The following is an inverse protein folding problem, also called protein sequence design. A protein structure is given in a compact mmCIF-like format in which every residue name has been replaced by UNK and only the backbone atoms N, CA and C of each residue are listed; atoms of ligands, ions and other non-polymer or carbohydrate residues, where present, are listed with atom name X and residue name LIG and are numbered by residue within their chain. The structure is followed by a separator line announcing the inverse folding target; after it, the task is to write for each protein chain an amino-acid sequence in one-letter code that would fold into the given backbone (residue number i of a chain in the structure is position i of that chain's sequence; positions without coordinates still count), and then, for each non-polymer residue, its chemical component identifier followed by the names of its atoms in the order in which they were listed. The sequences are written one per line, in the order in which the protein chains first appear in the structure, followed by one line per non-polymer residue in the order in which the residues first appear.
data_IF_012772558408
#
_entry.id   IF_012772558408
#
_cell.length_a   1.000
_cell.length_b   1.000
_cell.length_c   1.000
_cell.angle_alpha   90.00
_cell.angle_beta   90.00
_cell.angle_gamma   90.00
#
_symmetry.space_group_name_H-M   'P 1'
#
loop_
_entity.id
_entity.type
_entity.pdbx_description
1 polymer ?
#
# COMPACT_ATOMS: atom_id res chain seq x y z
N UNK A 1 -1.86 7.35 7.83
CA UNK A 1 -1.26 6.25 8.09
C UNK A 1 0.38 6.07 8.60
N UNK A 2 0.46 5.96 9.50
CA UNK A 2 2.03 5.39 10.65
C UNK A 2 2.80 4.62 9.67
N UNK A 3 4.30 4.59 9.35
CA UNK A 3 4.70 3.45 9.32
C UNK A 3 6.10 4.00 9.98
N UNK A 4 6.11 2.56 10.99
CA UNK A 4 7.68 2.18 11.38
C UNK A 4 8.14 1.19 10.80
N UNK A 5 9.75 1.38 9.95
CA UNK A 5 10.16 0.20 9.55
C UNK A 5 11.32 -0.17 10.54
N UNK A 6 10.98 -1.19 10.88
CA UNK A 6 12.34 -1.79 12.05
C UNK A 6 13.03 -2.80 11.18
N UNK A 7 13.21 -2.90 10.33
CA UNK A 7 14.07 -3.62 9.03
C UNK A 7 14.00 -3.52 7.78
N UNK A 8 14.98 -2.92 7.14
CA UNK A 8 14.46 -2.99 5.52
C UNK A 8 15.86 -2.59 4.87
N UNK A 9 16.06 -2.56 3.52
CA UNK A 9 17.41 -2.31 2.92
C UNK A 9 17.01 -0.44 3.14
N UNK A 10 18.08 0.22 3.00
CA UNK A 10 18.53 1.69 2.83
C UNK A 10 17.57 2.35 1.83
N UNK A 11 17.48 1.93 0.30
CA UNK A 11 17.23 2.43 -0.71
C UNK A 11 15.28 2.43 -0.35
N UNK A 12 14.66 1.29 0.35
CA UNK A 12 13.14 1.02 0.84
C UNK A 12 12.92 2.02 1.96
N UNK A 13 13.82 2.60 2.91
CA UNK A 13 13.38 3.61 4.02
C UNK A 13 13.97 4.60 3.54
N UNK A 14 14.82 5.04 2.53
CA UNK A 14 14.60 6.49 1.54
C UNK A 14 13.17 6.62 0.90
N UNK A 15 12.92 5.46 0.31
CA UNK A 15 11.31 5.66 -0.54
C UNK A 15 10.10 5.71 0.54
N UNK A 16 10.02 4.89 1.52
CA UNK A 16 8.81 5.00 2.71
C UNK A 16 9.37 6.69 2.89
N UNK A 17 9.77 7.13 3.53
CA UNK A 17 10.72 8.53 3.65
C UNK A 17 9.82 9.40 2.81
N UNK A 18 10.42 9.38 1.72
CA UNK A 18 9.53 10.14 0.49
C UNK A 18 8.66 10.22 0.04
N UNK A 19 8.04 9.26 0.34
CA UNK A 19 6.19 9.22 -0.08
C UNK A 19 5.14 9.25 1.02
N UNK A 20 6.11 9.44 2.47
CA UNK A 20 5.52 9.74 3.53
C UNK A 20 5.49 11.01 3.93
N UNK A 21 6.54 11.66 3.51
CA UNK A 21 7.21 12.85 3.54
C UNK A 21 7.89 13.06 5.35
N UNK A 22 8.85 13.99 5.32
CA UNK A 22 9.49 13.88 6.66
C UNK A 22 8.68 12.90 8.19
N UNK A 23 9.00 11.94 8.38
CA UNK A 23 8.62 11.24 9.68
C UNK A 23 7.04 11.48 9.73
N UNK A 24 6.37 12.01 8.98
CA UNK A 24 5.09 12.42 9.01
C UNK A 24 4.28 11.51 8.91
N UNK A 25 2.85 11.16 9.80
CA UNK A 25 1.65 10.36 9.01
C UNK A 25 1.22 10.35 7.30
N UNK A 26 1.81 9.59 7.23
CA UNK A 26 1.30 10.10 5.32
C UNK A 26 -0.20 9.83 5.03
N UNK A 27 -0.34 10.99 4.72
CA UNK A 27 -2.10 11.05 4.46
C UNK A 27 -2.20 10.74 2.94
N UNK A 28 -2.44 9.33 3.30
CA UNK A 28 -2.70 8.55 2.04
C UNK A 28 -3.81 9.41 0.62
N UNK A 29 -4.92 9.56 1.10
CA UNK A 29 -6.42 10.29 0.28
C UNK A 29 -5.87 11.74 0.07
N UNK A 30 -4.88 12.25 0.24
CA UNK A 30 -4.18 13.42 -0.33
C UNK A 30 -2.78 13.47 -1.29
N UNK A 31 -2.57 12.30 -1.02
CA UNK A 31 -1.31 12.03 -1.61
C UNK A 31 -1.09 11.22 -3.21
N UNK A 32 -2.42 10.24 -3.06
CA UNK A 32 -3.33 8.93 -3.86
C UNK A 32 -4.86 9.29 -4.40
N UNK A 33 -5.05 9.26 -5.38
CA UNK A 33 -6.88 8.92 -5.59
C UNK A 33 -7.51 8.04 -4.74
N UNK A 34 -8.02 8.33 -4.02
CA UNK A 34 -8.69 7.75 -2.73
C UNK A 34 -10.62 7.58 -3.10
N UNK A 35 -10.79 6.54 -2.48
CA UNK A 35 -12.48 6.37 -3.17
C UNK A 35 -12.85 5.93 -2.29
N UNK A 36 -13.63 7.04 -1.39
CA UNK A 36 -14.36 6.26 0.49
C UNK A 36 -15.94 5.40 -0.37
N UNK A 37 -15.45 4.48 0.59
CA UNK A 37 -17.43 3.51 0.39
C UNK A 37 -17.59 3.39 2.06
N UNK A 38 -18.91 4.46 2.08
CA UNK A 38 -19.42 4.15 3.42
C UNK A 38 -20.44 3.06 3.81
N UNK A 39 -20.70 2.36 4.39
CA UNK A 39 -21.70 1.15 4.34
C UNK A 39 -22.48 1.25 5.69
N UNK A 40 -22.96 0.64 6.64
CA UNK A 40 -23.77 0.93 7.69
C UNK A 40 -22.82 0.19 8.86
N UNK A 41 -21.83 -0.25 8.95
CA UNK A 41 -21.04 -0.94 9.60
C UNK A 41 -19.52 -0.48 9.43
N UNK A 42 -19.63 -0.14 8.38
CA UNK A 42 -17.60 -0.17 7.55
C UNK A 42 -17.70 1.24 7.00
N UNK A 43 -16.04 1.41 6.80
CA UNK A 43 -15.48 2.58 5.72
C UNK A 43 -14.63 1.59 5.03
N UNK A 44 -14.56 1.57 3.92
CA UNK A 44 -13.88 0.90 2.53
C UNK A 44 -13.03 2.37 2.09
N UNK A 45 -11.42 1.70 1.95
CA UNK A 45 -10.69 3.09 1.19
C UNK A 45 -10.44 2.09 -0.09
N UNK A 46 -10.48 2.44 -1.51
CA UNK A 46 -9.91 1.86 -2.32
C UNK A 46 -8.52 2.73 -2.83
N UNK A 47 -7.52 2.62 -2.82
CA UNK A 47 -6.54 3.40 -3.10
C UNK A 47 -5.41 3.26 -4.30
N UNK A 48 -5.85 4.13 -5.34
CA UNK A 48 -5.47 4.04 -6.44
C UNK A 48 -3.74 4.08 -6.45
N UNK A 49 -2.56 3.26 -6.24
CA UNK A 49 -1.41 3.61 -6.21
C UNK A 49 -0.74 3.90 -7.98
N UNK A 50 -1.28 4.02 -8.57
CA UNK A 50 -0.82 4.40 -10.24
C UNK A 50 -1.27 5.40 -10.10
N UNK A 51 -2.13 6.35 -9.14
CA UNK A 51 -2.60 8.18 -9.71
C UNK A 51 -1.09 8.77 -9.61
N UNK A 52 -0.40 8.39 -8.60
CA UNK A 52 1.38 9.09 -8.33
C UNK A 52 2.37 8.26 -9.02
N UNK A 53 3.23 9.54 -10.12
CA UNK A 53 4.02 8.80 -10.38
C UNK A 53 4.72 8.80 -9.05
N UNK A 54 5.78 8.81 -8.02
CA UNK A 54 6.32 8.70 -7.04
C UNK A 54 6.11 7.68 -6.78
N UNK A 55 4.68 7.36 -5.82
CA UNK A 55 4.64 6.39 -5.78
C UNK A 55 4.55 4.97 -6.55
N UNK A 56 4.15 5.37 -7.58
CA UNK A 56 4.21 4.07 -8.82
C UNK A 56 5.77 3.66 -9.00
N UNK A 57 6.89 4.93 -9.33
CA UNK A 57 8.07 4.65 -9.16
C UNK A 57 8.63 4.06 -8.03
N UNK A 58 8.63 4.35 -7.02
CA UNK A 58 8.52 3.95 -5.35
C UNK A 58 8.16 2.52 -5.65
N UNK A 59 7.22 2.01 -5.83
CA UNK A 59 6.48 0.55 -6.25
C UNK A 59 7.62 0.00 -6.94
N UNK A 60 7.91 -0.26 -7.76
CA UNK A 60 8.47 -0.32 -8.89
C UNK A 60 9.99 -0.33 -8.59
N UNK A 61 10.40 0.37 -7.65
CA UNK A 61 11.80 0.17 -7.22
C UNK A 61 12.05 -0.72 -6.11
N UNK A 62 10.89 -0.66 -5.19
CA UNK A 62 10.69 -1.53 -4.05
C UNK A 62 11.05 -3.32 -4.37
N UNK A 63 9.77 -3.40 -5.39
CA UNK A 63 9.71 -4.90 -5.55
C UNK A 63 11.19 -5.09 -6.46
N UNK A 64 12.07 -4.67 -7.05
CA UNK A 64 13.65 -4.73 -7.52
C UNK A 64 14.31 -5.05 -6.09
N UNK A 65 14.32 -3.64 -5.23
CA UNK A 65 14.86 -3.95 -3.94
C UNK A 65 14.60 -4.69 -3.11
N UNK A 66 13.71 -5.10 -3.11
CA UNK A 66 13.31 -5.93 -1.44
C UNK A 66 13.61 -7.27 -1.42
N UNK A 67 14.53 -7.45 -0.10
CA UNK A 67 15.10 -8.51 0.20
C UNK A 67 13.89 -9.42 1.01
N UNK A 68 13.68 -8.26 2.23
CA UNK A 68 13.12 -8.62 3.39
C UNK A 68 13.01 -7.14 4.00
N UNK A 69 11.37 -7.19 4.54
CA UNK A 69 11.00 -5.84 5.17
C UNK A 69 10.49 -6.22 7.05
N UNK A 70 10.77 -5.69 7.78
CA UNK A 70 10.15 -5.59 9.16
C UNK A 70 9.48 -4.59 9.34
N UNK A 71 8.15 -4.28 9.35
CA UNK A 71 7.79 -3.10 9.73
C UNK A 71 6.27 -3.15 10.20
N UNK A 72 5.81 -2.11 11.29
CA UNK A 72 4.65 -1.91 11.80
C UNK A 72 3.86 -1.01 10.92
N UNK A 73 2.42 -1.19 10.85
CA UNK A 73 1.97 -0.28 10.16
C UNK A 73 0.59 0.57 10.92
N UNK A 74 0.38 1.28 11.07
CA UNK A 74 -0.79 1.91 11.69
C UNK A 74 -1.92 2.84 10.85
N UNK A 75 -3.32 2.33 10.92
CA UNK A 75 -4.11 3.46 9.98
C UNK A 75 -4.78 3.90 10.95
N UNK A 76 -5.24 5.30 11.02
CA UNK A 76 -5.74 6.46 11.17
C UNK A 76 -6.15 7.17 10.51
N UNK A 77 -7.92 8.00 10.95
CA UNK A 77 -9.02 8.72 10.10
C UNK A 77 -8.35 10.19 10.86
N UNK A 78 -7.38 11.19 10.01
CA UNK A 78 -6.92 12.23 10.08
C UNK A 78 -8.28 13.05 10.66
N UNK A 79 -8.18 13.87 11.99
CA UNK A 79 -8.90 14.31 12.75
C UNK A 79 -8.73 15.74 12.22
N UNK A 80 -10.35 16.39 11.67
CA UNK A 80 -10.02 18.06 11.55
C UNK A 80 -10.47 19.11 12.61
N UNK A 81 -11.14 18.77 13.58
CA UNK A 81 -11.87 19.70 14.10
C UNK A 81 -10.91 19.10 15.51
N UNK A 82 -11.69 20.14 16.57
CA UNK A 82 -10.62 19.89 17.73
C UNK A 82 -11.30 18.52 19.13
N UNK A 83 -12.76 18.76 18.19
CA UNK A 83 -13.52 17.83 18.97
C UNK A 83 -13.17 16.24 18.27
N UNK A 84 -12.67 16.15 17.23
CA UNK A 84 -12.10 14.76 16.96
C UNK A 84 -10.89 14.36 17.57
N UNK A 85 -10.48 15.42 18.18
CA UNK A 85 -9.30 14.62 19.16
C UNK A 85 -9.45 13.86 20.58
N UNK A 86 -8.60 13.04 20.77
CA UNK A 86 -7.48 12.48 19.96
C UNK A 86 -7.97 11.21 18.69
N UNK A 87 -7.53 11.42 18.10
CA UNK A 87 -7.30 10.40 16.85
C UNK A 87 -7.11 8.84 16.93
N UNK A 88 -8.12 8.27 16.83
CA UNK A 88 -8.01 6.89 17.37
C UNK A 88 -7.31 6.13 16.18
N UNK A 89 -6.70 5.04 16.45
CA UNK A 89 -5.88 3.95 15.04
C UNK A 89 -6.81 3.35 15.16
N UNK A 90 -7.43 2.78 14.13
CA UNK A 90 -8.58 1.87 13.28
C UNK A 90 -8.28 0.75 13.09
N UNK A 91 -6.77 0.64 13.23
CA UNK A 91 -6.28 -0.71 13.39
C UNK A 91 -4.69 -0.74 12.61
N UNK A 92 -4.44 -1.82 13.24
CA UNK A 92 -2.05 -1.64 13.02
C UNK A 92 -2.18 -3.39 12.00
N UNK A 93 -0.71 -3.27 11.11
CA UNK A 93 -0.92 -4.71 10.44
C UNK A 93 0.82 -4.93 11.54
N UNK A 94 1.19 -5.97 10.96
CA UNK A 94 2.97 -6.18 11.27
C UNK A 94 3.07 -6.98 10.06
N UNK A 95 4.31 -6.92 9.06
CA UNK A 95 4.56 -7.47 8.51
C UNK A 95 5.98 -7.50 8.72
N UNK A 96 6.59 -9.18 8.73
CA UNK A 96 7.65 -9.66 9.13
C UNK A 96 8.34 -10.73 8.26
N UNK A 97 9.30 -10.60 7.35
CA UNK A 97 9.84 -11.57 6.74
C UNK A 97 9.34 -11.82 5.37
N UNK A 98 8.48 -10.59 4.78
CA UNK A 98 7.72 -10.75 3.65
C UNK A 98 8.97 -10.48 2.30
N UNK A 99 8.65 -12.14 1.79
CA UNK A 99 9.81 -12.06 0.26
C UNK A 99 8.57 -11.58 -0.50
N UNK A 100 8.81 -9.94 -1.16
CA UNK A 100 8.04 -9.26 -2.01
C UNK A 100 8.39 -10.44 -3.47
N UNK A 101 9.63 -10.01 -3.91
CA UNK A 101 10.26 -10.62 -4.70
C UNK A 101 9.29 -12.13 -5.32
N UNK A 102 9.01 -13.15 -4.15
CA UNK A 102 8.35 -14.24 -4.44
C UNK A 102 6.73 -14.15 -4.82
N UNK A 103 6.35 -13.31 -3.67
CA UNK A 103 4.92 -12.39 -4.10
C UNK A 103 5.04 -12.10 -5.30
N UNK A 104 5.83 -11.25 -5.41
CA UNK A 104 5.62 -10.16 -7.35
C UNK A 104 5.50 -11.65 -8.05
N UNK A 105 6.61 -12.18 -8.16
CA UNK A 105 6.63 -13.79 -9.52
C UNK A 105 5.78 -14.30 -9.71
N UNK A 106 4.88 -14.99 -8.21
CA UNK A 106 3.79 -15.91 -7.80
C UNK A 106 2.38 -14.85 -8.81
N UNK A 107 2.07 -13.34 -8.26
CA UNK A 107 0.96 -12.82 -8.73
C UNK A 107 1.04 -12.77 -10.25
N UNK A 108 2.37 -12.19 -11.14
CA UNK A 108 2.22 -12.26 -12.40
C UNK A 108 1.90 -13.84 -12.90
N UNK A 109 2.69 -14.42 -12.29
CA UNK A 109 2.21 -16.15 -12.72
C UNK A 109 0.81 -16.11 -12.86
N UNK A 110 0.20 -16.08 -11.68
CA UNK A 110 -1.37 -16.12 -11.79
C UNK A 110 -2.10 -15.45 -12.94
N UNK A 111 -1.90 -13.74 -13.23
CA UNK A 111 -2.07 -12.79 -13.74
C UNK A 111 -2.03 -13.08 -15.29
N UNK A 112 -1.13 -14.08 -15.48
CA UNK A 112 -0.89 -15.12 -17.05
C UNK A 112 -1.60 -15.62 -17.09
N UNK A 113 -1.72 -16.56 -15.85
CA UNK A 113 -3.12 -18.17 -16.32
C UNK A 113 -4.36 -17.34 -16.61
N UNK A 114 -4.51 -16.20 -16.06
CA UNK A 114 -6.13 -15.86 -15.96
C UNK A 114 -6.21 -15.11 -17.13
N UNK A 115 -5.63 -14.71 -17.85
CA UNK A 115 -5.41 -13.86 -19.19
C UNK A 115 -5.49 -14.83 -20.18
N UNK A 116 -4.93 -16.44 -19.86
CA UNK A 116 -4.55 -17.65 -20.83
C UNK A 116 -6.03 -18.19 -20.84
N UNK A 117 -7.29 -18.05 -19.65
CA UNK A 117 -8.41 -18.85 -20.14
C UNK A 117 -9.67 -18.12 -20.37
N UNK A 118 -9.43 -16.71 -20.28
CA UNK A 118 -10.23 -16.15 -21.32
C UNK A 118 -10.76 -15.64 -22.67
N UNK A 119 -9.68 -17.08 -23.24
CA UNK A 119 -9.72 -17.15 -24.62
C UNK A 119 -11.39 -17.23 -25.37
N UNK A 120 -11.99 -16.18 -25.93
CA UNK A 120 -13.34 -16.49 -26.64
C UNK A 120 -13.44 -17.81 -27.22
N UNK A 121 -14.09 -18.54 -26.35
CA UNK A 121 -15.09 -20.37 -27.38
C UNK A 121 -15.34 -19.45 -28.62
N UNK A 122 -14.13 -20.35 -29.67
CA UNK A 122 -13.92 -20.02 -31.09
C UNK A 122 -15.88 -20.83 -31.40
N UNK A 123 -16.67 -19.99 -31.46
CA UNK A 123 -18.18 -20.85 -32.09
C UNK A 123 -17.63 -21.10 -33.54
N UNK A 124 -18.32 -22.43 -34.06
CA UNK A 124 -18.05 -23.38 -35.32
C UNK A 124 -18.44 -22.88 -36.70
#
# INVERSE_FOLDING_TARGET
MIPEILQAPWAVKSMVRMLSGSLRPALIAQKLTTTFFTGKNYIEASIDTGSSCAVSMAAKTMVRTFSSIVANIAWLIEGRDEGELPERVLGAAFASKVDVKAVATRLERRLNLESTTSSPIRSP
#
